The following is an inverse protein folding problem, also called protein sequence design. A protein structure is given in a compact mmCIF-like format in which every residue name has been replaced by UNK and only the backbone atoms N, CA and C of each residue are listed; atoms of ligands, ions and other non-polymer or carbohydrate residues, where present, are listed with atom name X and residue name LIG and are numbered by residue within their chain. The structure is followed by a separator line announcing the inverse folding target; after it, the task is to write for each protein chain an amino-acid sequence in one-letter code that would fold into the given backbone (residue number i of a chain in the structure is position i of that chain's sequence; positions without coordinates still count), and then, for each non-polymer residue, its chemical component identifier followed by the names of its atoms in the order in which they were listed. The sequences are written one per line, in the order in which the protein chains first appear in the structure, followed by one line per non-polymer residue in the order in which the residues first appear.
data_IF_600071668219
#
_entry.id   IF_600071668219
#
_cell.length_a   1.000
_cell.length_b   1.000
_cell.length_c   1.000
_cell.angle_alpha   90.00
_cell.angle_beta   90.00
_cell.angle_gamma   90.00
#
_symmetry.space_group_name_H-M   'P 1'
#
loop_
_entity.id
_entity.type
_entity.pdbx_description
1 polymer ?
#
# COMPACT_ATOMS: atom_id res chain seq x y z
N UNK A 1 -8.62 -13.23 21.58
CA UNK A 1 -8.05 -12.12 21.66
C UNK A 1 -6.66 -11.19 21.95
N UNK A 2 -5.85 -11.02 21.07
CA UNK A 2 -4.89 -10.51 21.57
C UNK A 2 -4.42 -9.46 20.24
N UNK A 3 -5.33 -8.44 20.46
CA UNK A 3 -5.42 -7.56 19.28
C UNK A 3 -4.86 -6.23 19.49
N UNK A 4 -3.61 -6.24 20.33
CA UNK A 4 -2.39 -5.27 19.99
C UNK A 4 -1.17 -5.33 20.99
N UNK A 5 -0.55 -4.73 19.92
CA UNK A 5 1.04 -5.54 20.51
C UNK A 5 1.60 -4.81 21.24
N UNK A 6 1.50 -5.57 22.70
CA UNK A 6 1.56 -5.03 24.34
C UNK A 6 2.92 -3.78 24.05
N UNK A 7 2.64 -2.84 24.24
CA UNK A 7 3.37 -1.62 24.76
C UNK A 7 4.49 -2.21 25.90
N UNK A 8 5.50 -2.72 25.82
CA UNK A 8 6.91 -2.47 26.19
C UNK A 8 7.39 -1.05 26.40
N UNK A 9 8.15 -0.86 27.14
CA UNK A 9 8.67 1.01 26.85
C UNK A 9 9.48 0.93 26.36
N UNK A 10 9.89 0.18 25.45
CA UNK A 10 10.56 0.52 24.42
C UNK A 10 9.84 0.77 22.94
N UNK A 11 8.71 1.07 22.69
CA UNK A 11 7.66 1.06 21.86
C UNK A 11 6.58 2.75 21.94
N UNK A 12 7.27 3.25 23.43
CA UNK A 12 6.53 4.72 23.71
C UNK A 12 6.48 5.85 22.72
N UNK A 13 7.29 5.72 22.45
CA UNK A 13 7.98 6.41 20.58
C UNK A 13 7.52 6.61 19.40
N UNK A 14 6.73 5.47 18.71
CA UNK A 14 6.06 4.73 17.79
C UNK A 14 4.70 5.15 17.63
N UNK A 15 4.28 5.67 16.57
CA UNK A 15 2.73 5.69 16.00
C UNK A 15 2.17 4.34 16.29
N UNK A 16 1.34 4.59 16.66
CA UNK A 16 0.12 3.09 17.17
C UNK A 16 -0.21 2.86 15.54
N UNK A 17 -0.45 1.31 15.20
CA UNK A 17 -0.77 0.83 13.98
C UNK A 17 -1.54 -0.67 13.79
N UNK A 18 -2.67 -0.99 12.95
CA UNK A 18 -3.10 -1.78 13.25
C UNK A 18 -2.71 -2.89 12.13
N UNK A 19 -2.50 -3.76 12.14
CA UNK A 19 -2.34 -5.01 11.33
C UNK A 19 -3.69 -5.10 10.53
N UNK A 20 -3.03 -4.85 9.38
CA UNK A 20 -4.22 -4.82 7.84
C UNK A 20 -4.62 -6.27 7.98
N UNK A 21 -4.12 -7.31 8.64
CA UNK A 21 -4.54 -8.57 8.62
C UNK A 21 -5.53 -8.73 9.79
N UNK A 22 -5.51 -8.08 11.15
CA UNK A 22 -6.33 -8.13 11.64
C UNK A 22 -7.74 -7.56 11.22
N UNK A 23 -7.42 -6.31 10.57
CA UNK A 23 -8.54 -5.71 9.78
C UNK A 23 -9.57 -6.89 9.26
N UNK A 24 -8.52 -7.64 8.23
CA UNK A 24 -9.16 -8.56 6.97
C UNK A 24 -9.80 -9.63 7.97
N UNK A 25 -9.22 -10.40 8.93
CA UNK A 25 -10.15 -11.61 9.22
C UNK A 25 -10.98 -10.97 10.66
N UNK A 26 -11.34 -9.72 11.06
CA UNK A 26 -12.29 -8.98 11.90
C UNK A 26 -13.65 -8.95 11.04
N UNK A 27 -13.60 -8.35 9.47
CA UNK A 27 -14.26 -8.40 8.88
C UNK A 27 -14.86 -9.66 8.30
N UNK A 28 -14.01 -10.56 7.86
CA UNK A 28 -14.10 -12.07 7.78
C UNK A 28 -15.23 -12.70 8.62
N UNK A 29 -14.81 -12.17 9.76
CA UNK A 29 -15.74 -12.74 10.74
C UNK A 29 -17.36 -12.10 11.10
N UNK A 30 -17.30 -11.17 10.71
CA UNK A 30 -18.25 -9.94 11.09
C UNK A 30 -19.13 -9.81 10.24
N UNK A 31 -18.94 -9.87 8.98
CA UNK A 31 -19.50 -9.67 7.41
C UNK A 31 -18.82 -10.16 6.67
N UNK A 32 -18.45 -11.77 6.28
CA UNK A 32 -18.05 -12.67 5.32
C UNK A 32 -18.81 -11.95 3.78
N UNK A 33 -20.14 -11.66 3.24
CA UNK A 33 -20.25 -11.03 2.36
C UNK A 33 -19.43 -9.89 2.06
N UNK A 34 -19.23 -8.75 2.42
CA UNK A 34 -18.33 -7.49 2.34
C UNK A 34 -17.07 -8.07 2.27
N UNK A 35 -16.15 -8.74 2.78
CA UNK A 35 -15.04 -9.27 3.07
C UNK A 35 -14.71 -10.12 1.31
N UNK A 36 -15.38 -11.22 0.96
CA UNK A 36 -16.17 -12.01 0.05
C UNK A 36 -16.02 -11.39 -1.26
N UNK A 37 -17.03 -10.20 -1.68
CA UNK A 37 -16.50 -9.25 -3.02
C UNK A 37 -15.73 -8.52 -2.46
N UNK A 38 -14.93 -7.71 -1.86
CA UNK A 38 -13.76 -7.26 -1.48
C UNK A 38 -12.72 -8.03 -2.69
N UNK A 39 -12.67 -9.07 -2.03
CA UNK A 39 -11.47 -10.13 -2.04
C UNK A 39 -12.06 -10.50 -4.01
N UNK A 40 -13.10 -10.83 -4.09
CA UNK A 40 -13.38 -11.15 -5.55
C UNK A 40 -13.11 -9.78 -6.79
N UNK A 41 -13.01 -8.70 -5.92
CA UNK A 41 -12.86 -6.98 -6.82
C UNK A 41 -11.24 -7.37 -6.85
N UNK A 42 -10.78 -7.12 -5.94
CA UNK A 42 -9.24 -6.98 -6.13
C UNK A 42 -8.24 -8.11 -6.98
N UNK A 43 -8.99 -9.24 -6.36
CA UNK A 43 -7.92 -10.50 -7.53
C UNK A 43 -8.42 -10.35 -9.15
N UNK A 44 -9.59 -9.88 -9.34
CA UNK A 44 -10.27 -9.57 -10.88
C UNK A 44 -9.40 -8.11 -11.44
N UNK A 45 -9.05 -7.42 -10.21
CA UNK A 45 -8.40 -6.24 -10.80
C UNK A 45 -6.90 -6.63 -10.67
N UNK A 46 -6.21 -7.37 -9.75
CA UNK A 46 -4.87 -7.56 -10.25
C UNK A 46 -4.41 -8.58 -11.38
N UNK A 47 -5.33 -9.41 -11.30
CA UNK A 47 -5.30 -10.35 -12.94
C UNK A 47 -3.98 -10.51 -13.32
N UNK A 48 -3.58 -11.55 -12.85
CA UNK A 48 -2.46 -12.51 -12.46
C UNK A 48 -2.53 -12.92 -13.60
N UNK A 49 -1.06 -13.13 -14.47
CA UNK A 49 -1.32 -13.59 -15.91
C UNK A 49 -1.04 -15.17 -15.73
N UNK A 50 -2.02 -15.93 -16.32
CA UNK A 50 -2.63 -17.31 -16.02
C UNK A 50 -2.10 -18.31 -16.86
N UNK A 51 -0.97 -17.78 -17.77
CA UNK A 51 0.47 -18.37 -18.09
C UNK A 51 1.89 -18.30 -17.42
N UNK A 52 1.48 -17.67 -16.93
CA UNK A 52 3.27 -17.80 -15.55
C UNK A 52 2.38 -18.36 -14.52
N UNK A 53 3.70 -19.72 -14.40
CA UNK A 53 3.63 -20.28 -12.82
C UNK A 53 4.30 -19.23 -12.00
N UNK A 54 3.76 -18.95 -10.90
CA UNK A 54 3.81 -18.06 -9.46
C UNK A 54 4.18 -18.84 -8.30
N UNK A 55 5.07 -18.70 -7.78
CA UNK A 55 6.16 -19.34 -6.91
C UNK A 55 4.69 -19.38 -5.23
N UNK A 56 4.64 -20.37 -4.40
CA UNK A 56 3.55 -19.94 -3.72
C UNK A 56 3.90 -19.22 -2.48
N UNK A 57 5.61 -18.09 -2.62
CA UNK A 57 5.18 -16.87 -1.88
C UNK A 57 4.93 -15.84 -2.80
N UNK A 58 4.90 -16.03 -3.77
CA UNK A 58 4.22 -14.92 -4.98
C UNK A 58 2.91 -14.64 -4.42
N UNK A 59 2.09 -15.58 -4.41
CA UNK A 59 0.62 -15.91 -3.88
C UNK A 59 0.26 -15.89 -2.31
N UNK A 60 1.17 -15.97 -1.81
CA UNK A 60 0.95 -15.80 -0.14
C UNK A 60 0.73 -14.12 0.06
N UNK A 61 1.97 -13.71 -0.75
CA UNK A 61 2.50 -12.15 -0.62
C UNK A 61 1.16 -11.38 -1.09
N UNK A 62 0.57 -11.99 -2.25
CA UNK A 62 -0.91 -11.27 -3.13
C UNK A 62 -2.10 -11.41 -2.22
N UNK A 63 -2.02 -12.20 -1.30
CA UNK A 63 -2.90 -12.27 -0.06
C UNK A 63 -2.60 -11.18 0.86
N UNK A 64 -1.85 -10.74 1.19
CA UNK A 64 -0.73 -10.21 2.08
C UNK A 64 -1.39 -8.83 1.51
N UNK A 65 -1.02 -8.20 0.23
CA UNK A 65 -1.38 -7.17 -0.31
C UNK A 65 -3.36 -7.01 -0.55
N UNK A 66 -3.60 -8.35 -1.03
CA UNK A 66 -4.99 -7.78 -0.48
C UNK A 66 -5.55 -7.24 0.87
N UNK A 67 -4.74 -7.40 2.27
CA UNK A 67 -5.12 -6.99 2.98
C UNK A 67 -5.00 -5.71 3.48
N UNK A 68 -4.23 -5.16 3.23
CA UNK A 68 -3.42 -3.95 2.79
C UNK A 68 -4.37 -3.32 2.16
N UNK A 69 -4.95 -3.31 0.72
CA UNK A 69 -5.62 -2.96 -0.31
C UNK A 69 -7.29 -2.90 0.18
N UNK A 70 -7.26 -3.79 0.95
CA UNK A 70 -8.64 -4.17 1.81
C UNK A 70 -8.77 -3.51 2.82
N UNK A 71 -8.12 -3.19 3.51
CA UNK A 71 -7.20 -2.27 4.75
C UNK A 71 -7.85 -0.59 4.67
N UNK A 72 -7.10 0.01 3.39
CA UNK A 72 -7.01 1.37 3.14
C UNK A 72 -7.55 1.65 1.76
N UNK A 73 -7.86 0.75 0.67
CA UNK A 73 -8.37 1.59 -0.41
C UNK A 73 -9.68 0.77 -0.81
N UNK A 74 -10.48 -0.10 -0.03
CA UNK A 74 -11.86 -0.13 0.16
C UNK A 74 -12.50 1.08 0.80
N UNK A 75 -13.79 1.28 0.74
CA UNK A 75 -14.61 1.57 1.23
C UNK A 75 -15.70 1.00 1.93
N UNK A 76 -16.44 1.50 3.73
CA UNK A 76 -17.42 0.16 3.51
C UNK A 76 -18.35 1.81 4.00
N UNK A 77 -20.24 1.22 4.15
CA UNK A 77 -20.76 2.30 5.07
C UNK A 77 -20.34 2.27 6.07
N UNK A 78 -20.01 3.89 6.59
CA UNK A 78 -19.71 4.97 7.64
C UNK A 78 -20.95 4.58 8.93
N UNK A 79 -22.04 3.62 9.07
CA UNK A 79 -22.44 3.22 9.65
C UNK A 79 -21.50 1.80 10.98
N UNK A 80 -20.07 2.32 10.88
CA UNK A 80 -19.21 1.89 11.09
C UNK A 80 -19.34 0.38 11.78
N UNK A 81 -18.19 -0.51 12.70
CA UNK A 81 -18.42 -2.04 13.45
C UNK A 81 -18.69 -1.64 14.38
N UNK A 82 -20.01 -1.87 15.24
CA UNK A 82 -20.87 -1.92 16.34
C UNK A 82 -20.53 -3.18 17.66
N UNK A 83 -20.11 -4.54 16.91
CA UNK A 83 -19.98 -5.39 17.31
C UNK A 83 -21.04 -6.61 17.93
N UNK A 84 -21.94 -5.92 17.19
CA UNK A 84 -23.16 -7.23 17.01
C UNK A 84 -23.47 -7.25 15.38
N UNK A 85 -23.05 -8.72 15.62
CA UNK A 85 -23.05 -9.37 14.44
C UNK A 85 -24.12 -9.14 13.61
N UNK A 86 -25.60 -8.61 14.32
CA UNK A 86 -26.81 -8.37 12.73
C UNK A 86 -26.30 -7.27 12.67
N UNK A 87 -25.85 -6.50 13.03
CA UNK A 87 -25.46 -4.55 12.53
C UNK A 87 -24.86 -4.64 11.90
N UNK A 88 -23.35 -5.12 12.35
CA UNK A 88 -22.28 -5.50 11.18
C UNK A 88 -22.51 -5.84 9.88
N UNK A 89 -23.34 -7.03 10.04
CA UNK A 89 -23.92 -7.89 8.59
C UNK A 89 -24.19 -6.58 7.59
N UNK A 90 -24.69 -5.37 8.66
CA UNK A 90 -25.61 -4.22 7.01
C UNK A 90 -24.43 -3.18 6.81
N UNK A 91 -23.65 -3.89 7.14
CA UNK A 91 -22.22 -2.74 6.11
C UNK A 91 -22.39 -3.60 5.13
N UNK A 92 -21.84 -2.49 4.09
CA UNK A 92 -22.12 -2.52 2.47
C UNK A 92 -20.77 -2.08 2.38
N UNK A 93 -20.01 -2.67 0.84
CA UNK A 93 -19.20 -2.11 -0.09
C UNK A 93 -19.50 -0.94 -0.51
N UNK A 94 -19.09 0.53 -0.06
CA UNK A 94 -19.08 1.70 -1.23
C UNK A 94 -18.29 1.80 -2.16
N UNK A 95 -19.04 2.58 -3.46
CA UNK A 95 -18.07 3.14 -4.72
C UNK A 95 -18.04 4.24 -4.72
N UNK A 96 -16.90 4.52 -5.45
CA UNK A 96 -16.42 6.03 -5.79
C UNK A 96 -15.78 6.99 -4.37
N UNK A 97 -15.24 8.01 -5.18
CA UNK A 97 -14.53 8.95 -4.21
C UNK A 97 -15.23 9.32 -3.19
N UNK A 98 -14.62 9.44 -2.54
CA UNK A 98 -15.18 10.14 -1.07
C UNK A 98 -16.47 9.23 0.07
N UNK A 99 -16.96 8.50 -0.80
CA UNK A 99 -18.40 7.13 -0.16
C UNK A 99 -17.21 6.58 0.77
N UNK A 100 -18.36 6.84 1.94
CA UNK A 100 -17.66 5.23 3.26
C UNK A 100 -16.03 6.16 3.88
N UNK A 101 -16.21 5.01 4.91
CA UNK A 101 -14.81 4.82 5.31
C UNK A 101 -13.84 3.53 5.20
N UNK A 102 -12.36 4.31 5.53
CA UNK A 102 -12.10 2.86 4.78
C UNK A 102 -12.44 1.97 6.03
N UNK A 103 -11.87 0.50 5.80
CA UNK A 103 -11.89 -0.80 6.83
C UNK A 103 -11.20 -0.73 7.75
N UNK A 104 -10.16 -0.02 7.65
CA UNK A 104 -8.79 0.36 9.26
C UNK A 104 -9.88 1.31 9.68
N UNK A 105 -10.16 2.39 9.67
CA UNK A 105 -10.88 3.27 10.22
C UNK A 105 -12.08 2.69 11.06
N UNK A 106 -12.97 2.10 10.48
CA UNK A 106 -13.64 1.55 10.91
C UNK A 106 -13.37 0.45 11.89
N UNK A 107 -12.46 -0.26 11.69
CA UNK A 107 -11.96 -0.89 12.76
C UNK A 107 -11.09 -0.19 14.36
N UNK A 108 -10.69 0.75 13.39
CA UNK A 108 -10.00 1.64 14.53
C UNK A 108 -11.10 2.61 15.22
N UNK A 109 -11.57 3.19 14.99
CA UNK A 109 -13.30 3.54 15.68
C UNK A 109 -14.13 2.72 16.54
N UNK A 110 -14.04 1.63 16.26
CA UNK A 110 -14.94 0.39 17.08
C UNK A 110 -13.87 -0.02 18.32
N UNK A 111 -12.49 -0.09 17.91
CA UNK A 111 -11.49 -0.61 19.06
C UNK A 111 -11.73 0.89 20.40
N UNK A 112 -11.46 1.94 19.58
CA UNK A 112 -11.70 3.32 20.42
C UNK A 112 -12.98 3.37 21.53
N UNK A 113 -13.87 2.98 20.49
CA UNK A 113 -14.66 3.18 21.65
C UNK A 113 -15.28 1.45 22.65
N UNK A 114 -14.23 0.60 22.56
CA UNK A 114 -15.24 -0.07 23.09
C UNK A 114 -13.92 -0.99 23.90
N UNK A 115 -12.76 -0.61 23.70
CA UNK A 115 -11.33 -0.86 24.05
C UNK A 115 -10.44 0.02 24.99
N UNK A 116 -10.85 -0.07 26.26
CA UNK A 116 -10.25 1.17 27.27
C UNK A 116 -8.43 1.26 27.06
N UNK A 117 -7.84 0.51 26.40
CA UNK A 117 -6.30 0.63 26.10
C UNK A 117 -5.84 1.32 24.88
N UNK A 118 -7.37 1.59 23.82
CA UNK A 118 -7.06 2.89 22.52
C UNK A 118 -7.49 3.74 23.06
N UNK A 119 -6.25 5.21 23.47
CA UNK A 119 -6.29 6.62 24.22
C UNK A 119 -6.93 7.37 22.68
N UNK A 120 -6.75 8.46 23.20
CA UNK A 120 -7.03 9.38 22.64
C UNK A 120 -5.84 9.61 21.26
N UNK A 121 -4.42 9.94 21.80
CA UNK A 121 -3.42 9.73 21.02
C UNK A 121 -3.41 8.50 19.97
N UNK A 122 -3.96 7.49 20.35
CA UNK A 122 -3.33 5.85 19.17
C UNK A 122 -4.92 6.10 18.37
N UNK A 123 -5.88 6.47 18.67
CA UNK A 123 -7.08 7.09 17.44
C UNK A 123 -6.50 8.10 16.75
N UNK A 124 -6.02 9.41 17.77
CA UNK A 124 -5.56 10.17 16.50
C UNK A 124 -4.27 9.61 15.49
N UNK A 125 -3.55 8.98 15.87
CA UNK A 125 -2.25 7.91 15.03
C UNK A 125 -3.18 7.19 13.85
N UNK A 126 -4.15 6.47 14.56
CA UNK A 126 -5.11 5.91 13.18
C UNK A 126 -5.64 6.92 11.89
N UNK A 127 -6.47 7.70 12.52
CA UNK A 127 -6.77 9.10 11.64
C UNK A 127 -6.05 9.16 10.60
N UNK A 128 -5.01 9.81 11.54
CA UNK A 128 -3.53 10.54 10.69
C UNK A 128 -3.02 9.47 9.45
N UNK A 129 -3.34 8.21 10.10
CA UNK A 129 -2.33 7.07 8.73
C UNK A 129 -3.53 7.52 8.18
N UNK A 130 -5.15 6.64 8.62
CA UNK A 130 -5.99 6.48 7.34
C UNK A 130 -5.88 7.54 6.31
N UNK A 131 -5.69 8.81 7.05
CA UNK A 131 -5.92 10.48 5.94
C UNK A 131 -4.40 10.28 4.65
N UNK A 132 -3.21 9.99 5.65
CA UNK A 132 -2.30 10.28 5.02
C UNK A 132 -1.81 9.37 3.93
N UNK A 133 -2.22 7.91 4.20
CA UNK A 133 -1.66 6.85 3.30
C UNK A 133 -1.44 6.69 2.21
N UNK A 134 -0.76 6.38 1.32
CA UNK A 134 -0.55 6.23 -0.04
C UNK A 134 0.65 5.49 -0.54
N UNK A 135 0.08 4.84 -2.11
CA UNK A 135 0.65 3.54 -2.25
C UNK A 135 1.63 4.58 -3.96
N UNK A 136 3.07 3.86 -4.35
CA UNK A 136 3.48 4.72 -5.00
C UNK A 136 4.77 3.76 -5.63
N UNK A 137 5.54 4.32 -6.40
CA UNK A 137 6.88 3.18 -6.94
C UNK A 137 7.56 4.94 -6.60
N UNK A 138 8.43 4.21 -5.56
CA UNK A 138 9.20 5.46 -4.69
C UNK A 138 11.03 4.72 -5.33
N UNK A 139 11.65 5.93 -5.80
CA UNK A 139 12.83 5.78 -6.21
C UNK A 139 14.05 6.08 -4.61
N UNK A 140 15.01 5.25 -4.78
CA UNK A 140 16.25 5.40 -3.47
C UNK A 140 17.03 6.34 -4.02
N UNK A 141 16.73 7.54 -3.09
CA UNK A 141 17.92 8.56 -3.36
C UNK A 141 19.03 8.54 -2.78
N UNK A 142 18.47 8.23 -1.37
CA UNK A 142 19.55 7.90 0.06
C UNK A 142 19.04 7.19 1.07
N UNK A 143 19.57 6.17 1.93
CA UNK A 143 19.31 5.44 2.61
C UNK A 143 20.62 5.40 3.73
N UNK A 144 19.98 6.01 5.11
CA UNK A 144 21.07 5.66 6.30
C UNK A 144 20.88 4.71 7.39
N UNK A 145 21.04 3.60 7.64
CA UNK A 145 20.95 2.78 8.76
C UNK A 145 20.93 3.37 9.86
N UNK A 146 22.56 4.91 9.72
CA UNK A 146 22.07 4.83 10.88
C UNK A 146 21.68 5.99 11.96
N UNK A 147 20.27 6.90 10.71
CA UNK A 147 19.74 7.82 10.71
C UNK A 147 18.04 7.02 11.19
N UNK A 148 18.31 5.63 10.19
CA UNK A 148 16.78 4.61 10.82
C UNK A 148 15.57 4.88 8.92
N UNK A 149 16.58 5.65 8.58
CA UNK A 149 15.67 6.76 7.43
C UNK A 149 15.77 6.51 5.91
N UNK A 150 15.25 6.62 5.31
CA UNK A 150 15.46 6.91 3.78
C UNK A 150 14.93 8.12 3.20
N UNK A 151 15.51 8.40 1.95
CA UNK A 151 15.46 9.91 1.48
C UNK A 151 14.77 8.93 0.06
N UNK A 152 13.49 9.16 -0.29
CA UNK A 152 12.65 8.65 -1.19
C UNK A 152 12.20 9.62 -2.32
N UNK A 153 12.12 9.57 -3.81
CA UNK A 153 11.58 10.40 -4.42
C UNK A 153 10.01 8.91 -4.91
N UNK A 154 9.02 9.72 -5.52
CA UNK A 154 7.57 9.50 -5.89
C UNK A 154 7.49 9.37 -7.20
N UNK A 155 8.29 8.32 -8.20
CA UNK A 155 8.13 8.66 -8.97
C UNK A 155 7.19 8.70 -10.21
N UNK A 156 5.35 8.12 -9.40
CA UNK A 156 4.45 8.45 -10.44
C UNK A 156 3.85 9.85 -9.60
N UNK A 157 3.62 10.33 -8.58
CA UNK A 157 2.76 11.68 -8.63
C UNK A 157 3.76 12.77 -8.06
N UNK A 158 5.32 12.52 -8.04
CA UNK A 158 6.53 13.31 -7.51
C UNK A 158 6.13 13.31 -6.15
N UNK A 159 7.13 14.34 -5.86
CA UNK A 159 7.66 14.87 -4.38
C UNK A 159 8.89 14.06 -3.87
N UNK A 160 9.52 14.35 -2.71
CA UNK A 160 10.61 13.73 -2.53
C UNK A 160 9.93 13.59 -0.52
N UNK A 161 10.34 12.29 0.01
CA UNK A 161 9.61 11.62 1.03
C UNK A 161 10.99 11.64 2.03
N UNK A 162 11.04 11.98 3.40
CA UNK A 162 12.45 11.19 4.53
C UNK A 162 11.23 10.10 5.01
N UNK A 163 11.72 8.79 4.89
CA UNK A 163 10.25 7.76 5.50
C UNK A 163 11.44 7.53 6.63
N UNK A 164 11.04 7.50 7.93
CA UNK A 164 11.33 6.67 9.23
C UNK A 164 11.18 5.11 8.76
N UNK A 165 12.05 4.55 8.22
CA UNK A 165 11.80 2.97 8.46
C UNK A 165 13.32 2.15 8.74
N UNK A 166 13.33 1.92 9.86
CA UNK A 166 14.49 1.29 10.25
C UNK A 166 15.03 0.01 9.30
N UNK A 167 14.22 -0.91 9.03
CA UNK A 167 14.34 -2.08 8.39
C UNK A 167 14.88 -1.90 7.36
N UNK A 168 14.35 -0.84 5.99
CA UNK A 168 14.22 -0.29 4.78
C UNK A 168 15.97 0.31 4.70
N UNK A 169 15.76 0.97 5.61
CA UNK A 169 17.04 1.91 6.20
C UNK A 169 18.46 1.21 6.17
N UNK A 170 18.47 -0.18 6.50
CA UNK A 170 19.48 -0.95 7.14
C UNK A 170 19.80 -1.68 5.96
N UNK A 171 18.34 -2.38 5.46
CA UNK A 171 18.78 -3.18 3.89
C UNK A 171 19.07 -1.88 3.14
N UNK A 172 18.95 -0.95 3.04
CA UNK A 172 19.43 0.00 2.07
C UNK A 172 20.72 0.74 1.97
N UNK A 173 21.58 0.68 2.79
CA UNK A 173 22.11 1.47 3.30
C UNK A 173 23.32 1.89 2.47
N UNK A 174 23.37 3.13 1.64
CA UNK A 174 24.61 3.61 1.70
C UNK A 174 24.01 3.60 0.07
N UNK A 175 22.81 3.20 -0.38
CA UNK A 175 22.40 3.04 -1.78
C UNK A 175 21.29 4.61 -2.35
N UNK A 176 22.36 4.99 -3.58
CA UNK A 176 21.56 5.76 -3.96
C UNK A 176 20.93 5.98 -5.25
N UNK A 177 20.21 4.50 -5.43
CA UNK A 177 19.15 3.85 -6.51
C UNK A 177 18.58 2.80 -5.96
N UNK A 178 17.72 2.12 -6.94
CA UNK A 178 16.66 1.55 -6.98
C UNK A 178 15.43 1.57 -6.20
N UNK A 179 14.66 0.74 -6.30
CA UNK A 179 13.45 1.12 -6.51
C UNK A 179 12.58 0.12 -5.34
N UNK A 180 11.30 0.89 -4.43
CA UNK A 180 10.17 0.37 -3.63
C UNK A 180 9.29 0.83 -3.74
N UNK A 181 8.41 -0.54 -3.96
CA UNK A 181 6.63 -0.09 -4.52
C UNK A 181 6.26 -0.01 -2.98
N UNK A 182 5.78 0.49 -2.18
CA UNK A 182 5.20 0.67 -0.76
C UNK A 182 3.88 1.20 -0.73
N UNK A 183 3.57 1.75 0.59
CA UNK A 183 2.85 2.17 1.16
C UNK A 183 3.64 3.59 2.02
N UNK A 184 3.43 4.42 2.12
CA UNK A 184 4.43 5.42 3.26
C UNK A 184 2.65 6.23 4.09
N UNK A 185 2.65 6.72 4.98
CA UNK A 185 2.05 7.54 6.11
C UNK A 185 2.69 8.39 6.49
N UNK A 186 1.96 9.50 6.77
CA UNK A 186 2.57 10.95 7.25
C UNK A 186 1.83 10.69 9.13
N UNK A 187 2.38 10.25 9.82
CA UNK A 187 1.95 10.13 11.40
C UNK A 187 2.71 11.24 12.57
N UNK A 188 2.44 12.06 13.49
CA UNK A 188 2.92 12.33 14.40
C UNK A 188 4.63 13.27 13.89
N UNK A 189 4.52 13.98 12.21
CA UNK A 189 5.01 14.97 11.32
C UNK A 189 6.29 13.95 11.22
N UNK A 190 6.36 12.83 10.93
CA UNK A 190 7.07 12.26 10.14
C UNK A 190 6.37 10.97 9.08
N UNK A 191 7.18 10.95 7.95
CA UNK A 191 6.81 10.32 6.95
C UNK A 191 7.27 8.78 7.05
N UNK A 192 6.67 7.15 7.33
CA UNK A 192 6.68 6.22 7.35
C UNK A 192 6.03 4.82 6.95
N UNK A 193 6.67 4.25 6.18
CA UNK A 193 6.07 2.52 5.99
C UNK A 193 5.17 2.20 6.69
N UNK A 194 4.34 1.76 5.77
CA UNK A 194 2.79 1.39 6.74
C UNK A 194 2.15 -0.11 6.20
N UNK A 195 3.04 -0.18 4.79
CA UNK A 195 2.71 -1.47 4.60
C UNK A 195 3.59 -2.78 3.94
N UNK A 196 2.92 -3.95 3.70
CA UNK A 196 4.35 -4.94 2.81
C UNK A 196 4.92 -3.97 1.58
N UNK A 197 5.78 -4.03 0.99
CA UNK A 197 5.92 -3.55 -0.06
C UNK A 197 6.10 -4.43 -1.08
N UNK A 198 5.33 -3.90 -1.81
CA UNK A 198 4.89 -4.77 -3.35
C UNK A 198 6.39 -5.26 -4.02
N UNK A 199 7.34 -4.40 -4.62
CA UNK A 199 7.91 -4.54 -5.19
C UNK A 199 9.78 -3.92 -4.53
N UNK A 200 10.64 -4.69 -4.26
CA UNK A 200 11.93 -4.05 -4.29
C UNK A 200 13.18 -4.55 -4.90
N UNK A 201 13.69 -3.63 -5.20
CA UNK A 201 15.33 -4.11 -5.87
C UNK A 201 16.25 -2.90 -5.18
N UNK A 202 17.55 -2.99 -5.07
CA UNK A 202 18.63 -2.33 -4.63
C UNK A 202 19.42 -1.47 -6.55
N UNK A 203 19.14 -2.38 -7.51
CA UNK A 203 19.51 -2.04 -8.67
C UNK A 203 18.13 -1.25 -9.52
N UNK A 204 18.66 -0.99 -10.65
CA UNK A 204 19.84 -0.10 -10.90
C UNK A 204 20.04 0.81 -9.71
N UNK A 205 21.39 1.30 -9.34
CA UNK A 205 22.20 2.07 -8.64
C UNK A 205 22.54 3.51 -9.61
N UNK A 206 21.54 3.75 -10.36
CA UNK A 206 22.13 5.15 -11.11
C UNK A 206 20.59 6.26 -11.42
N UNK A 207 20.99 7.43 -10.66
CA UNK A 207 20.31 8.30 -10.89
C UNK A 207 19.48 8.47 -12.05
N UNK A 208 20.27 8.77 -13.13
CA UNK A 208 19.47 8.88 -14.10
C UNK A 208 18.27 7.89 -14.91
N UNK A 209 18.68 7.03 -14.57
CA UNK A 209 17.19 5.69 -14.50
C UNK A 209 15.76 6.10 -14.04
N UNK A 210 16.76 6.61 -12.62
CA UNK A 210 15.35 6.89 -11.53
C UNK A 210 14.68 8.13 -12.20
N UNK A 211 15.06 9.24 -12.85
CA UNK A 211 14.92 10.46 -13.14
C UNK A 211 14.04 9.98 -14.75
N UNK A 212 15.05 9.25 -15.22
CA UNK A 212 14.20 9.12 -16.94
C UNK A 212 12.74 8.03 -17.02
N UNK A 213 12.96 6.75 -15.70
CA UNK A 213 11.13 6.50 -14.77
C UNK A 213 10.03 7.58 -14.66
N UNK A 214 10.51 8.43 -13.83
CA UNK A 214 9.94 9.79 -13.28
C UNK A 214 9.27 10.68 -14.14
N UNK A 215 10.05 10.99 -15.19
CA UNK A 215 9.63 11.25 -16.27
C UNK A 215 8.58 10.84 -17.12
N UNK A 216 8.74 9.23 -17.78
CA UNK A 216 7.65 8.62 -18.09
C UNK A 216 6.51 8.61 -17.93
N UNK A 217 6.61 8.20 -16.37
CA UNK A 217 5.62 8.10 -15.89
C UNK A 217 4.73 9.19 -15.23
N UNK A 218 5.11 10.59 -15.31
CA UNK A 218 4.65 12.04 -15.40
C UNK A 218 3.94 12.32 -16.26
N UNK A 219 4.80 12.49 -17.40
CA UNK A 219 4.10 12.90 -18.56
C UNK A 219 3.32 12.23 -19.43
N UNK A 220 3.21 10.99 -18.80
CA UNK A 220 1.90 10.41 -19.37
C UNK A 220 1.06 10.35 -18.72
N UNK A 221 0.82 10.87 -17.17
CA UNK A 221 -0.05 10.63 -16.29
C UNK A 221 -0.69 9.34 -16.37
N UNK A 222 0.15 8.38 -16.24
CA UNK A 222 -0.28 7.15 -15.75
C UNK A 222 0.07 7.09 -14.17
N UNK A 223 -1.08 6.92 -13.48
CA UNK A 223 -1.48 6.62 -11.97
C UNK A 223 -1.91 5.47 -11.83
N UNK A 224 -1.33 4.04 -11.22
CA UNK A 224 -1.80 2.83 -11.08
C UNK A 224 -2.74 2.81 -9.43
N UNK A 225 -3.22 2.88 -9.29
CA UNK A 225 -3.78 2.69 -7.71
C UNK A 225 -3.33 1.10 -7.37
N UNK A 226 -3.15 0.92 -6.06
CA UNK A 226 -3.01 -0.17 -5.09
C UNK A 226 -2.46 -1.30 -5.89
N UNK A 227 -4.68 -2.13 -6.39
CA UNK A 227 -4.05 -3.04 -6.99
C UNK A 227 -3.38 -3.06 -8.66
N UNK A 228 -3.57 -2.24 -9.24
CA UNK A 228 -2.77 -1.41 -10.41
C UNK A 228 -1.69 -1.67 -10.54
N UNK A 229 -0.58 -0.94 -8.83
CA UNK A 229 0.67 -1.49 -9.13
C UNK A 229 1.19 -3.08 -8.99
N UNK A 230 0.35 -3.38 -7.82
CA UNK A 230 0.28 -4.78 -7.85
C UNK A 230 0.33 -5.80 -9.00
N UNK A 231 -0.98 -5.45 -9.92
CA UNK A 231 -1.05 -6.02 -11.02
C UNK A 231 0.22 -5.46 -12.54
N UNK A 232 0.70 -4.22 -12.36
CA UNK A 232 2.16 -4.02 -12.82
C UNK A 232 3.14 -4.75 -12.65
N UNK A 233 3.63 -5.17 -11.46
CA UNK A 233 4.51 -6.24 -11.24
C UNK A 233 4.72 -7.32 -10.69
N UNK A 234 3.43 -7.99 -10.85
CA UNK A 234 3.01 -9.20 -10.73
C UNK A 234 1.67 -10.38 -12.18
N UNK A 235 0.98 -8.79 -12.44
CA UNK A 235 -0.02 -9.40 -13.38
C UNK A 235 0.41 -9.01 -14.74
N UNK A 236 -0.82 -8.58 -15.18
CA UNK A 236 -0.70 -7.66 -16.50
C UNK A 236 -1.74 -6.67 -16.81
N UNK A 237 -0.77 -5.41 -16.83
CA UNK A 237 -1.49 -4.35 -16.63
C UNK A 237 -2.54 -4.09 -17.16
N UNK A 238 -3.96 -3.96 -17.15
CA UNK A 238 -5.23 -3.85 -18.19
C UNK A 238 -4.85 -2.86 -18.70
N UNK A 239 -4.89 -1.95 -18.44
CA UNK A 239 -4.22 -0.46 -19.18
C UNK A 239 -3.44 -0.28 -19.95
N UNK A 240 -1.96 -1.24 -19.31
CA UNK A 240 -1.05 -0.85 -20.75
C UNK A 240 -0.56 -2.19 -20.84
N UNK A 241 -1.13 -3.53 -20.88
CA UNK A 241 -1.35 -4.84 -21.53
C UNK A 241 0.37 -5.42 -21.05
N UNK A 242 1.35 -4.67 -20.56
CA UNK A 242 2.28 -4.76 -20.19
C UNK A 242 2.59 -5.67 -18.65
N UNK A 243 3.40 -6.18 -18.17
CA UNK A 243 4.38 -6.38 -16.65
C UNK A 243 5.77 -6.01 -16.45
N UNK A 244 6.07 -6.16 -15.79
CA UNK A 244 7.44 -5.06 -15.59
C UNK A 244 8.65 -5.25 -16.03
N UNK A 245 8.59 -6.41 -16.61
CA UNK A 245 9.39 -7.56 -17.92
C UNK A 245 9.26 -7.03 -19.03
N UNK A 246 8.26 -6.75 -19.02
CA UNK A 246 8.03 -6.39 -20.67
C UNK A 246 8.19 -4.77 -20.29
N UNK A 247 7.78 -3.89 -19.30
CA UNK A 247 8.27 -2.31 -19.23
C UNK A 247 9.88 -2.35 -19.40
N UNK A 248 10.74 -3.32 -18.73
CA UNK A 248 11.84 -3.17 -18.39
C UNK A 248 12.40 -3.64 -20.37
N UNK A 249 11.95 -4.35 -20.83
CA UNK A 249 12.48 -4.51 -22.59
C UNK A 249 12.12 -3.30 -23.27
N UNK A 250 10.98 -3.12 -23.15
CA UNK A 250 10.14 -1.71 -23.66
C UNK A 250 10.87 -0.37 -23.55
N UNK A 251 11.78 -0.25 -21.94
CA UNK A 251 12.68 1.00 -21.76
C UNK A 251 13.67 0.67 -22.48
N UNK A 252 14.37 -0.43 -22.02
CA UNK A 252 15.33 -1.04 -23.27
C UNK A 252 15.78 -0.97 -24.41
N UNK A 253 13.96 -0.91 -25.61
CA UNK A 253 14.18 -0.69 -26.79
C UNK A 253 13.93 0.77 -27.26
N UNK A 254 13.58 1.84 -25.76
CA UNK A 254 13.34 3.47 -25.92
C UNK A 254 12.02 3.41 -26.54
N UNK A 255 11.04 2.11 -25.90
CA UNK A 255 9.50 1.96 -26.56
C UNK A 255 8.26 2.69 -25.82
N UNK A 256 9.36 2.95 -23.98
CA UNK A 256 8.37 2.86 -22.92
C UNK A 256 7.45 3.75 -22.64
N UNK A 257 7.67 5.25 -23.54
CA UNK A 257 6.66 6.24 -23.31
C UNK A 257 5.85 6.58 -24.23
N UNK A 258 5.79 5.74 -25.37
CA UNK A 258 4.94 5.54 -26.33
C UNK A 258 3.68 4.57 -26.07
N UNK A 259 4.31 3.50 -25.10
CA UNK A 259 3.25 2.16 -24.41
C UNK A 259 2.59 3.17 -23.69
N UNK A 260 2.78 3.54 -22.35
CA UNK A 260 2.02 3.94 -21.31
C UNK A 260 1.43 5.46 -21.73
N UNK A 261 1.76 6.11 -22.69
CA UNK A 261 0.98 7.00 -23.66
C UNK A 261 -0.49 6.86 -24.28
N UNK A 262 0.05 5.37 -24.70
CA UNK A 262 -0.97 4.62 -25.21
C UNK A 262 -2.18 4.26 -24.48
N UNK A 263 -1.54 3.69 -22.86
CA UNK A 263 -2.40 3.12 -22.06
C UNK A 263 -3.31 4.61 -21.36
N UNK A 264 -2.77 5.11 -21.18
CA UNK A 264 -2.85 6.73 -20.40
C UNK A 264 -4.10 7.06 -21.32
N UNK A 265 -5.13 6.75 -22.68
CA UNK A 265 -5.37 7.46 -23.48
C UNK A 265 -6.72 6.34 -23.17
N UNK A 266 -6.39 5.24 -22.83
CA UNK A 266 -8.06 4.30 -22.90
C UNK A 266 -8.57 4.73 -21.25
#
# INVERSE_FOLDING_TARGET
MSTATTTTAENAGLPAMLDTKDVAEMFKRCNLAVYAEARRIYYREVNLNPCKKYPKQVLQRIEWWFWDWFAYDCAVSGIGLTGNESEDLRIELQYGPGAGISPFLALAEFMYDKDERIGTREIRDFRELDDTNFASMFWIRDASAVKGRLTVEDIIHGGVYEVADVHAASQYDGAHGGMIVNRIAHVRGMWRSCSIPIYEARRPDDPQIGDSLARSFRETGYKPDFAGLVRFFYGRAKDTGLDWEDVEAARQAGTLGALIKKASNR
#
